data_IF_405532638518
#
_entry.id   IF_405532638518
#
_cell.length_a   1.000
_cell.length_b   1.000
_cell.length_c   1.000
_cell.angle_alpha   90.00
_cell.angle_beta   90.00
_cell.angle_gamma   90.00
#
_symmetry.space_group_name_H-M   'P 1'
#
loop_
_entity.id
_entity.type
_entity.pdbx_description
1 polymer ?
#
# COMPACT_ATOMS: atom_id res chain seq x y z
N UNK A 1 -32.92 -9.69 -7.54
CA UNK A 1 -33.03 -10.14 -6.62
C UNK A 1 -34.73 -10.26 -7.50
N UNK A 2 -35.62 -10.29 -7.78
CA UNK A 2 -37.32 -10.14 -8.97
C UNK A 2 -36.58 -10.65 -9.81
N UNK A 3 -35.86 -10.54 -10.54
CA UNK A 3 -35.49 -10.89 -12.42
C UNK A 3 -35.27 -12.32 -12.18
N UNK A 4 -34.27 -12.72 -10.77
CA UNK A 4 -34.00 -13.93 -10.68
C UNK A 4 -34.77 -15.06 -10.61
N UNK A 5 -35.84 -14.69 -9.73
CA UNK A 5 -37.39 -15.46 -9.48
C UNK A 5 -38.23 -15.43 -10.74
N UNK A 6 -38.60 -14.21 -11.61
CA UNK A 6 -39.11 -14.32 -12.66
C UNK A 6 -38.60 -14.92 -13.76
N UNK A 7 -37.37 -16.20 -13.40
CA UNK A 7 -36.83 -17.11 -14.50
C UNK A 7 -35.61 -16.43 -15.60
N UNK A 8 -34.92 -14.99 -15.50
CA UNK A 8 -34.24 -14.33 -15.96
C UNK A 8 -32.68 -15.34 -15.43
N UNK A 9 -32.04 -15.94 -16.79
CA UNK A 9 -31.14 -16.59 -16.82
C UNK A 9 -29.83 -15.43 -16.59
N UNK A 10 -28.56 -15.91 -16.30
CA UNK A 10 -27.70 -14.84 -16.13
C UNK A 10 -26.78 -15.25 -17.81
N UNK A 11 -26.33 -14.32 -18.36
CA UNK A 11 -25.32 -14.25 -19.62
C UNK A 11 -26.00 -14.18 -20.78
N UNK A 12 -27.39 -13.76 -20.38
CA UNK A 12 -28.10 -13.06 -21.79
C UNK A 12 -27.48 -12.14 -22.01
N UNK A 13 -27.73 -12.15 -23.56
CA UNK A 13 -26.99 -10.13 -24.33
C UNK A 13 -28.05 -10.18 -25.34
N UNK A 14 -29.28 -10.45 -24.89
CA UNK A 14 -30.68 -10.02 -25.62
C UNK A 14 -31.75 -10.83 -25.33
N UNK A 15 -32.85 -10.41 -24.64
CA UNK A 15 -34.05 -10.62 -23.93
C UNK A 15 -35.22 -10.68 -24.88
N UNK A 16 -36.56 -11.74 -25.07
CA UNK A 16 -37.77 -11.04 -26.07
C UNK A 16 -38.68 -10.79 -24.61
N UNK A 17 -38.54 -10.86 -23.34
CA UNK A 17 -39.38 -10.79 -22.22
C UNK A 17 -39.59 -9.47 -22.00
N UNK A 18 -40.75 -8.78 -22.74
CA UNK A 18 -40.81 -7.61 -22.20
C UNK A 18 -40.97 -6.74 -20.55
N UNK A 19 -41.54 -8.21 -19.80
CA UNK A 19 -42.05 -7.61 -18.39
C UNK A 19 -40.72 -7.85 -17.60
N UNK A 20 -39.22 -8.04 -18.15
CA UNK A 20 -38.08 -7.86 -17.79
C UNK A 20 -38.15 -5.87 -17.79
N UNK A 21 -37.90 -5.72 -18.75
CA UNK A 21 -37.52 -4.14 -19.12
C UNK A 21 -37.62 -3.23 -18.20
N UNK A 22 -38.96 -2.71 -17.22
CA UNK A 22 -38.67 -1.93 -16.03
C UNK A 22 -37.80 -2.16 -15.08
N UNK A 23 -37.62 -3.32 -14.77
CA UNK A 23 -36.26 -3.76 -13.59
C UNK A 23 -34.91 -4.15 -14.08
N UNK A 24 -34.82 -4.11 -15.10
CA UNK A 24 -33.34 -3.90 -15.89
C UNK A 24 -33.26 -2.26 -16.06
N UNK A 25 -34.28 -1.76 -16.21
CA UNK A 25 -34.04 -0.20 -16.42
C UNK A 25 -33.33 0.12 -14.79
N UNK A 26 -34.20 0.05 -14.27
CA UNK A 26 -33.61 0.21 -12.15
C UNK A 26 -32.35 -0.36 -11.98
N UNK A 27 -32.05 -2.01 -12.53
CA UNK A 27 -30.64 -1.96 -12.26
C UNK A 27 -29.68 -1.26 -13.41
N UNK A 28 -30.10 -0.73 -14.27
CA UNK A 28 -29.12 0.31 -15.01
C UNK A 28 -29.18 1.69 -14.05
N UNK A 29 -30.28 2.46 -14.12
CA UNK A 29 -29.81 3.52 -12.91
C UNK A 29 -28.87 3.22 -11.45
N UNK A 30 -28.99 2.32 -11.28
CA UNK A 30 -28.34 1.92 -9.90
C UNK A 30 -27.14 1.28 -10.41
N UNK A 31 -26.58 0.80 -11.51
CA UNK A 31 -25.53 1.27 -12.18
C UNK A 31 -24.77 2.48 -12.59
N UNK A 32 -25.76 3.32 -12.90
CA UNK A 32 -25.09 4.85 -13.18
C UNK A 32 -24.77 5.45 -12.04
N UNK A 33 -25.46 5.48 -11.22
CA UNK A 33 -25.60 5.82 -9.32
C UNK A 33 -24.08 5.22 -9.02
N UNK A 34 -23.58 3.78 -9.33
CA UNK A 34 -22.19 3.21 -8.91
C UNK A 34 -21.38 3.95 -9.38
N UNK A 35 -21.53 4.34 -10.50
CA UNK A 35 -20.73 5.55 -11.45
C UNK A 35 -20.12 6.64 -11.55
N UNK A 36 -21.25 7.39 -10.33
CA UNK A 36 -20.71 8.44 -9.96
C UNK A 36 -20.69 8.02 -8.90
N UNK A 37 -20.36 7.71 -7.42
CA UNK A 37 -19.98 6.71 -6.65
C UNK A 37 -18.11 6.78 -6.91
N UNK A 38 -18.37 5.79 -8.23
CA UNK A 38 -16.55 6.08 -8.49
C UNK A 38 -15.78 7.38 -8.92
N UNK A 39 -16.69 8.02 -9.85
CA UNK A 39 -16.12 9.16 -9.64
C UNK A 39 -15.80 9.87 -8.75
N UNK A 40 -16.83 10.71 -7.99
CA UNK A 40 -16.59 10.59 -6.54
C UNK A 40 -15.59 10.40 -5.84
N UNK A 41 -14.98 8.98 -5.93
CA UNK A 41 -14.02 8.65 -5.13
C UNK A 41 -12.72 8.93 -5.76
N UNK A 42 -12.63 9.21 -6.84
CA UNK A 42 -11.35 9.43 -8.11
C UNK A 42 -11.51 10.96 -6.98
N UNK A 43 -12.29 11.68 -7.59
CA UNK A 43 -12.45 12.88 -6.90
C UNK A 43 -11.59 13.17 -5.67
N UNK A 44 -12.29 12.51 -4.73
CA UNK A 44 -11.87 12.68 -3.37
C UNK A 44 -10.09 12.10 -3.49
N UNK A 45 -9.51 11.32 -3.74
CA UNK A 45 -8.33 11.16 -3.95
C UNK A 45 -7.55 12.35 -5.02
N UNK A 46 -7.78 13.36 -6.03
CA UNK A 46 -7.39 14.11 -6.67
C UNK A 46 -7.49 15.47 -5.79
N UNK A 47 -8.16 15.87 -5.20
CA UNK A 47 -8.58 16.70 -4.21
C UNK A 47 -7.56 16.59 -3.68
N UNK A 48 -8.00 15.20 -2.27
CA UNK A 48 -6.97 14.94 -1.84
C UNK A 48 -5.06 15.01 -1.90
N UNK A 49 -4.77 14.58 -3.28
CA UNK A 49 -3.28 14.97 -3.18
C UNK A 49 -3.37 16.37 -3.78
N UNK A 50 -3.80 17.34 -4.58
CA UNK A 50 -3.77 18.84 -4.94
C UNK A 50 -3.89 19.38 -3.38
N UNK A 51 -4.59 18.95 -2.47
CA UNK A 51 -4.43 20.18 -1.30
C UNK A 51 -3.76 19.32 -0.04
N UNK A 52 -2.62 17.96 -0.63
CA UNK A 52 -1.87 17.55 0.50
C UNK A 52 -1.00 18.57 1.51
N UNK A 53 -0.51 19.30 1.13
CA UNK A 53 0.47 20.27 1.68
C UNK A 53 -0.61 21.06 2.89
N UNK A 54 -2.26 21.53 2.74
CA UNK A 54 -2.79 21.97 3.85
C UNK A 54 -3.07 21.08 5.14
N UNK A 55 -3.07 19.76 4.59
CA UNK A 55 -4.24 18.78 5.31
C UNK A 55 -3.18 17.49 5.67
N UNK A 56 -1.55 17.78 6.13
CA UNK A 56 -0.75 17.28 6.85
C UNK A 56 -0.94 16.77 8.17
N UNK A 57 -0.92 15.61 8.24
CA UNK A 57 -0.49 15.44 9.66
C UNK A 57 0.55 15.01 10.08
N UNK A 58 0.80 15.96 11.23
CA UNK A 58 2.32 16.14 11.55
C UNK A 58 3.02 15.21 13.14
N UNK A 59 1.85 14.85 12.99
CA UNK A 59 2.19 13.99 14.72
C UNK A 59 2.14 12.43 14.55
N UNK A 60 1.95 12.26 13.13
CA UNK A 60 1.99 10.17 12.88
C UNK A 60 0.50 9.84 13.36
N UNK A 61 -0.39 10.58 14.06
CA UNK A 61 -1.79 9.99 14.66
C UNK A 61 -2.64 11.04 14.66
N UNK A 62 -2.97 10.93 13.43
CA UNK A 62 -4.67 11.89 12.88
C UNK A 62 -5.63 12.08 13.71
N UNK A 63 -5.93 10.42 14.24
CA UNK A 63 -6.75 9.37 14.97
C UNK A 63 -6.97 9.18 15.92
N UNK A 64 -5.88 9.33 16.92
CA UNK A 64 -5.86 9.22 17.90
C UNK A 64 -5.70 7.25 18.49
N UNK A 65 -5.02 6.46 17.27
CA UNK A 65 -4.65 5.67 16.74
C UNK A 65 -4.27 4.69 18.37
N UNK A 66 -4.90 3.11 18.41
CA UNK A 66 -4.24 2.46 19.57
C UNK A 66 -3.00 2.22 19.25
N UNK A 67 -2.64 1.38 17.81
CA UNK A 67 -1.91 0.09 17.58
C UNK A 67 -0.84 1.11 17.08
N UNK A 68 0.75 0.31 16.59
CA UNK A 68 1.78 1.54 16.58
C UNK A 68 2.18 1.85 15.61
N UNK A 69 1.20 1.74 14.28
CA UNK A 69 1.55 2.42 12.98
C UNK A 69 1.06 3.61 13.57
N UNK A 70 0.65 4.00 14.27
CA UNK A 70 0.49 5.59 14.54
C UNK A 70 1.90 5.91 15.64
N UNK A 71 2.50 5.17 16.10
CA UNK A 71 3.38 5.18 16.63
C UNK A 71 5.19 5.71 15.84
N UNK A 72 4.60 5.73 14.59
CA UNK A 72 5.50 6.37 13.65
C UNK A 72 5.60 8.18 13.30
N UNK A 73 6.70 8.16 12.54
CA UNK A 73 6.28 9.60 11.85
C UNK A 73 5.23 9.51 10.43
N UNK A 74 4.80 11.10 10.32
CA UNK A 74 3.98 10.75 8.61
C UNK A 74 4.44 11.64 7.98
N UNK A 75 5.14 11.28 6.98
CA UNK A 75 4.91 9.53 6.47
C UNK A 75 6.32 8.81 7.13
N UNK A 76 6.28 7.61 7.67
CA UNK A 76 6.51 6.92 8.07
C UNK A 76 8.18 6.64 7.71
N UNK A 77 9.06 6.32 8.84
CA UNK A 77 10.59 6.59 7.67
C UNK A 77 10.94 4.99 7.17
N UNK A 78 11.70 5.08 6.09
CA UNK A 78 11.95 4.21 5.77
C UNK A 78 12.59 2.45 6.13
N UNK A 79 12.73 2.94 7.33
CA UNK A 79 13.03 1.73 8.69
C UNK A 79 11.90 1.52 9.54
N UNK A 80 10.83 1.98 9.14
CA UNK A 80 9.51 2.03 10.72
C UNK A 80 10.14 2.65 11.93
N UNK A 81 11.16 1.67 12.47
CA UNK A 81 10.86 2.28 14.07
C UNK A 81 12.72 2.28 14.11
N UNK A 82 13.06 3.38 14.94
CA UNK A 82 14.45 3.42 14.99
C UNK A 82 15.04 2.28 15.92
N UNK A 83 13.37 1.88 17.04
CA UNK A 83 14.13 0.75 18.02
C UNK A 83 12.91 0.06 18.34
N UNK A 84 13.05 -1.37 18.52
CA UNK A 84 11.79 -2.09 17.87
C UNK A 84 11.41 -1.89 19.48
N UNK A 85 10.12 -1.91 19.48
CA UNK A 85 8.90 -1.57 20.86
C UNK A 85 8.38 -2.88 21.42
N UNK A 86 8.49 -2.17 22.46
CA UNK A 86 8.71 -3.70 23.77
C UNK A 86 7.24 -3.44 23.96
N UNK A 87 6.81 -4.99 23.24
CA UNK A 87 5.19 -5.03 23.36
C UNK A 87 4.51 -5.65 24.73
N UNK A 88 3.95 -5.00 25.33
CA UNK A 88 3.01 -5.62 26.73
C UNK A 88 1.94 -5.54 26.70
N UNK A 89 1.15 -5.93 25.25
CA UNK A 89 -0.24 -5.87 25.08
C UNK A 89 -0.89 -5.80 23.49
N UNK A 90 -1.96 -5.61 23.67
CA UNK A 90 -2.98 -5.58 22.29
C UNK A 90 -2.59 -4.20 21.58
N UNK A 91 -2.75 -3.21 22.55
CA UNK A 91 -2.89 -2.16 22.76
C UNK A 91 -1.86 -1.22 23.04
N UNK A 92 -0.58 -1.71 23.04
CA UNK A 92 0.38 -1.17 23.14
C UNK A 92 1.09 0.36 23.26
N UNK A 93 0.45 1.19 21.87
CA UNK A 93 0.62 2.46 22.08
C UNK A 93 -0.01 3.15 22.50
N UNK A 94 -1.63 2.67 22.40
CA UNK A 94 -2.77 3.47 23.29
C UNK A 94 -2.00 3.33 25.16
N UNK A 95 -1.91 2.50 25.55
CA UNK A 95 -1.17 2.04 26.75
C UNK A 95 0.02 2.89 27.34
N UNK A 96 1.17 2.68 26.32
CA UNK A 96 2.17 4.20 26.73
C UNK A 96 1.78 5.46 26.38
N UNK A 97 0.73 5.72 25.96
CA UNK A 97 -0.05 7.49 25.75
C UNK A 97 -0.55 7.25 27.00
N UNK A 98 -1.65 6.40 27.81
CA UNK A 98 -2.27 6.83 28.95
C UNK A 98 -1.20 6.81 30.11
N UNK A 99 -0.24 6.15 29.91
CA UNK A 99 1.19 6.43 30.95
C UNK A 99 1.79 7.20 30.63
N UNK A 100 1.70 8.16 29.42
CA UNK A 100 3.05 9.09 28.99
C UNK A 100 4.54 8.99 28.95
N UNK A 101 4.69 7.52 27.97
CA UNK A 101 5.54 7.38 27.86
C UNK A 101 5.48 7.03 26.40
N UNK A 102 5.08 6.90 25.63
CA UNK A 102 4.61 6.65 24.04
C UNK A 102 5.54 8.05 23.18
N UNK A 103 6.39 8.49 23.73
CA UNK A 103 6.52 9.99 22.44
C UNK A 103 8.26 9.96 23.61
N UNK A 104 8.62 8.93 24.43
CA UNK A 104 10.38 9.12 24.89
C UNK A 104 10.84 9.12 24.00
N UNK A 105 11.96 9.70 24.22
CA UNK A 105 13.09 10.45 23.13
C UNK A 105 14.09 8.92 23.82
N UNK A 106 14.85 7.92 23.15
CA UNK A 106 15.95 7.20 23.18
C UNK A 106 17.17 8.17 23.62
N UNK A 107 17.56 7.19 24.27
CA UNK A 107 19.07 7.98 24.50
C UNK A 107 20.26 7.82 23.12
N UNK A 108 20.19 6.60 22.57
CA UNK A 108 21.49 6.19 21.68
C UNK A 108 20.68 5.90 20.74
N UNK A 109 20.94 6.03 19.27
CA UNK A 109 20.92 5.17 18.30
C UNK A 109 21.42 4.38 17.58
N UNK A 110 21.45 3.29 17.07
CA UNK A 110 22.22 2.45 16.35
C UNK A 110 22.23 1.84 14.97
N UNK A 111 23.21 1.57 14.00
CA UNK A 111 23.40 1.46 13.18
C UNK A 111 21.95 0.55 12.58
N UNK A 112 21.14 0.39 11.37
CA UNK A 112 20.29 -0.24 10.72
C UNK A 112 20.54 -0.67 9.83
N UNK A 113 20.90 -2.20 9.75
CA UNK A 113 20.84 -2.94 8.56
C UNK A 113 19.29 -2.99 7.84
N UNK A 114 19.53 -2.76 6.08
CA UNK A 114 18.75 -2.45 5.25
C UNK A 114 18.99 -3.14 4.37
N UNK A 115 17.82 -3.84 3.37
CA UNK A 115 18.31 -4.39 2.24
C UNK A 115 17.82 -3.25 1.13
N UNK A 116 18.82 -3.52 0.41
CA UNK A 116 18.91 -2.75 -0.98
C UNK A 116 17.86 -3.18 -2.50
N UNK A 117 17.33 -2.12 -3.30
CA UNK A 117 16.42 -1.75 -4.34
C UNK A 117 17.61 -2.91 -5.07
N UNK A 118 16.12 -3.86 -6.00
CA UNK A 118 16.79 -5.06 -7.07
C UNK A 118 15.39 -4.59 -7.92
N UNK A 119 16.24 -4.64 -9.23
CA UNK A 119 15.45 -4.65 -10.92
C UNK A 119 15.03 -5.95 -10.79
N UNK A 120 15.46 -7.19 -10.53
CA UNK A 120 15.76 -8.46 -10.59
C UNK A 120 14.27 -8.79 -10.87
N UNK A 121 13.54 -8.91 -9.75
CA UNK A 121 11.87 -8.98 -9.65
C UNK A 121 11.49 -8.40 -11.03
N UNK A 122 11.53 -7.29 -10.99
CA UNK A 122 10.82 -6.62 -12.24
C UNK A 122 11.32 -6.98 -13.55
N UNK A 123 12.65 -7.63 -13.67
CA UNK A 123 12.92 -7.69 -15.10
C UNK A 123 12.72 -9.58 -15.32
N UNK A 124 12.24 -10.38 -14.39
CA UNK A 124 11.49 -11.38 -14.17
C UNK A 124 10.32 -11.48 -14.55
N UNK A 125 9.49 -10.78 -14.03
CA UNK A 125 8.60 -10.43 -14.55
C UNK A 125 7.80 -9.55 -16.04
N UNK A 126 9.31 -9.39 -16.15
CA UNK A 126 9.07 -8.52 -17.79
C UNK A 126 9.04 -9.73 -18.83
N UNK A 127 9.79 -10.96 -18.33
CA UNK A 127 9.83 -12.01 -19.35
C UNK A 127 8.87 -13.07 -18.95
N UNK A 128 7.88 -13.20 -17.42
CA UNK A 128 7.20 -13.93 -17.67
C UNK A 128 5.92 -13.60 -18.22
N UNK A 129 6.01 -12.06 -18.42
CA UNK A 129 4.71 -11.79 -19.19
C UNK A 129 4.73 -11.55 -20.33
N UNK A 130 6.18 -11.65 -21.47
CA UNK A 130 6.10 -11.91 -22.88
C UNK A 130 6.08 -13.17 -23.08
N UNK A 131 6.33 -14.00 -21.73
CA UNK A 131 6.28 -15.83 -22.19
C UNK A 131 4.90 -15.85 -22.09
N UNK A 132 3.83 -15.06 -21.15
CA UNK A 132 2.47 -15.50 -21.23
C UNK A 132 1.76 -15.15 -22.16
N UNK A 133 2.01 -14.23 -22.94
CA UNK A 133 1.64 -13.64 -24.18
C UNK A 133 1.98 -14.70 -25.38
N UNK A 134 3.48 -15.16 -25.50
CA UNK A 134 3.80 -15.94 -26.39
C UNK A 134 3.08 -17.26 -26.16
N UNK A 135 2.72 -17.87 -25.23
CA UNK A 135 2.07 -19.09 -24.77
C UNK A 135 0.64 -19.31 -25.18
N UNK A 136 -0.07 -17.79 -24.97
CA UNK A 136 -1.39 -17.68 -25.75
C UNK A 136 -1.29 -17.38 -27.43
N UNK A 137 -0.58 -16.87 -28.12
CA UNK A 137 -0.31 -17.26 -29.35
C UNK A 137 0.44 -18.57 -30.24
N UNK A 138 0.36 -19.11 -29.00
CA UNK A 138 1.50 -20.54 -29.50
C UNK A 138 2.94 -20.18 -29.85
N UNK A 139 3.64 -19.05 -30.20
CA UNK A 139 4.95 -18.68 -30.58
C UNK A 139 5.56 -19.45 -29.53
N UNK A 140 5.96 -20.98 -30.33
CA UNK A 140 6.92 -21.47 -29.16
C UNK A 140 8.43 -21.19 -29.30
N UNK A 141 9.05 -20.58 -30.21
CA UNK A 141 10.17 -20.17 -30.43
C UNK A 141 10.57 -18.79 -29.16
N UNK A 142 9.78 -18.17 -28.64
CA UNK A 142 9.88 -16.79 -27.87
C UNK A 142 9.10 -17.61 -26.41
N UNK A 143 8.30 -18.70 -26.27
CA UNK A 143 8.28 -19.12 -24.88
C UNK A 143 9.51 -19.88 -24.56
N UNK A 144 10.13 -20.57 -25.03
CA UNK A 144 11.60 -20.96 -24.77
C UNK A 144 12.68 -19.74 -24.46
N UNK A 145 12.64 -19.03 -25.28
CA UNK A 145 13.55 -17.96 -25.11
C UNK A 145 13.74 -16.90 -24.03
N UNK A 146 11.97 -16.62 -23.32
CA UNK A 146 12.03 -16.26 -22.66
C UNK A 146 12.29 -16.59 -21.02
N UNK A 147 11.50 -17.96 -21.43
CA UNK A 147 11.54 -19.25 -20.07
C UNK A 147 13.34 -19.29 -19.57
N UNK A 148 13.86 -19.29 -20.84
CA UNK A 148 15.22 -19.53 -20.58
C UNK A 148 15.69 -17.73 -19.91
N UNK A 149 15.65 -16.76 -20.50
CA UNK A 149 15.77 -15.34 -19.87
C UNK A 149 15.29 -15.20 -18.31
N UNK A 150 14.11 -16.08 -18.18
CA UNK A 150 13.73 -15.66 -16.44
C UNK A 150 14.47 -16.40 -15.84
N UNK A 151 14.69 -17.79 -15.92
CA UNK A 151 15.94 -19.09 -15.20
C UNK A 151 17.14 -17.95 -15.29
N UNK A 152 17.78 -17.93 -16.26
CA UNK A 152 19.43 -16.71 -16.26
C UNK A 152 19.14 -15.78 -15.37
N UNK A 153 18.05 -14.88 -15.59
CA UNK A 153 17.87 -13.51 -14.43
C UNK A 153 18.07 -14.10 -13.55
N UNK A 154 16.81 -14.90 -13.13
CA UNK A 154 16.87 -15.53 -11.80
C UNK A 154 18.48 -15.94 -10.70
N UNK A 155 19.42 -16.78 -11.77
CA UNK A 155 20.60 -16.97 -11.76
C UNK A 155 21.11 -16.10 -11.36
N UNK A 156 21.61 -15.57 -12.27
CA UNK A 156 22.17 -13.95 -12.17
C UNK A 156 21.78 -13.56 -10.94
N UNK A 157 20.67 -13.02 -10.21
CA UNK A 157 20.07 -12.58 -9.31
C UNK A 157 20.45 -12.64 -7.79
N UNK A 158 20.11 -14.59 -7.83
CA UNK A 158 21.15 -15.54 -6.84
C UNK A 158 22.43 -14.65 -6.57
N UNK A 159 23.24 -15.19 -7.25
CA UNK A 159 24.86 -14.62 -6.78
C UNK A 159 24.80 -13.46 -6.52
N UNK A 160 24.42 -12.09 -6.76
CA UNK A 160 24.21 -10.59 -6.18
C UNK A 160 24.17 -10.83 -4.41
N UNK A 161 25.83 -10.50 -4.43
CA UNK A 161 26.51 -10.35 -3.14
C UNK A 161 25.97 -9.14 -2.27
N UNK A 162 25.95 -8.17 -3.01
CA UNK A 162 25.58 -6.32 -2.47
C UNK A 162 23.84 -7.03 -2.10
N UNK A 163 23.87 -7.48 -1.27
CA UNK A 163 22.10 -7.21 -1.09
C UNK A 163 21.70 -6.23 0.00
N UNK A 164 22.38 -5.67 1.17
CA UNK A 164 22.18 -4.93 1.97
C UNK A 164 23.63 -3.42 2.43
N UNK A 165 22.82 -2.59 2.80
CA UNK A 165 24.04 -1.73 3.70
C UNK A 165 23.42 -1.37 5.00
N UNK A 166 24.21 -0.40 6.01
CA UNK A 166 24.00 -0.12 7.10
C UNK A 166 23.70 1.69 7.10
N UNK A 167 22.36 1.76 7.66
CA UNK A 167 21.90 3.31 7.73
C UNK A 167 22.63 3.79 9.07
N UNK A 168 23.74 4.90 9.14
CA UNK A 168 24.35 5.38 10.19
C UNK A 168 23.60 5.85 11.42
N UNK A 169 23.88 5.43 12.44
CA UNK A 169 22.94 5.74 13.91
C UNK A 169 23.00 7.32 13.73
N UNK A 170 24.06 8.22 13.16
CA UNK A 170 23.47 9.42 12.85
C UNK A 170 22.69 10.51 11.86
N UNK A 171 22.28 8.98 11.22
CA UNK A 171 21.28 9.51 10.09
C UNK A 171 20.04 9.74 10.68
N UNK A 172 20.03 8.04 11.05
CA UNK A 172 18.84 8.06 11.83
C UNK A 172 18.54 9.01 13.49
N UNK A 173 19.41 9.23 13.97
CA UNK A 173 19.56 10.37 15.03
C UNK A 173 18.89 12.11 14.22
N UNK A 174 19.19 12.08 13.43
CA UNK A 174 19.00 13.57 12.22
C UNK A 174 17.25 13.45 12.06
N UNK A 175 16.83 12.33 11.26
CA UNK A 175 15.82 11.90 11.10
C UNK A 175 14.53 11.83 12.46
N UNK A 176 15.00 10.92 13.02
CA UNK A 176 14.02 11.32 14.81
C UNK A 176 14.35 12.26 15.31
N UNK A 177 14.96 12.73 15.07
CA UNK A 177 15.61 14.40 15.94
C UNK A 177 14.28 15.26 15.32
N UNK A 178 14.41 15.45 14.24
CA UNK A 178 13.66 15.86 13.45
C UNK A 178 12.20 15.98 13.54
N UNK A 179 11.41 14.55 13.56
CA UNK A 179 10.57 14.41 13.92
C UNK A 179 9.73 14.46 15.18
N UNK A 180 11.05 14.92 16.45
CA UNK A 180 10.37 14.93 17.51
C UNK A 180 10.19 16.48 17.66
N UNK A 181 10.61 17.42 17.18
CA UNK A 181 11.49 18.74 17.23
C UNK A 181 9.42 18.90 16.40
N UNK A 182 8.99 18.16 15.34
CA UNK A 182 7.65 18.47 14.50
C UNK A 182 6.49 18.30 15.98
N UNK A 183 6.82 17.12 16.53
CA UNK A 183 5.84 16.57 17.56
C UNK A 183 5.86 17.57 18.77
N UNK A 184 7.25 17.83 19.21
CA UNK A 184 7.57 18.91 20.22
C UNK A 184 6.28 20.14 20.30
N UNK A 185 6.79 20.98 18.67
CA UNK A 185 5.76 22.16 18.47
C UNK A 185 4.34 22.00 18.12
N UNK A 186 3.75 20.48 18.18
CA UNK A 186 2.03 20.26 17.99
C UNK A 186 1.64 19.87 19.19
N UNK A 187 1.95 19.38 19.88
CA UNK A 187 1.81 18.12 21.21
C UNK A 187 1.47 19.42 22.20
N UNK A 188 2.64 20.22 22.25
CA UNK A 188 2.46 21.65 23.48
C UNK A 188 1.27 22.56 23.36
N UNK A 189 0.77 22.17 21.97
CA UNK A 189 -0.09 23.31 21.56
C UNK A 189 -1.93 22.89 21.80
N UNK A 190 -1.75 21.91 22.53
CA UNK A 190 -3.26 21.39 23.14
C UNK A 190 -2.82 21.13 24.47
#
# INVERSE_FOLDING_TARGET
YILGFMGMTRRLNTYDNPEWDPYLSIAFFGSVLIAIGLFCFVMQIVVGFLQRNQRLDLTGDPWDGRTLEWATSSPAPFYNFAHLPKINGIDTFWTDKENGVAYARPTKYEDIHMPTNRAAGFIIAMFITVMGFALIWHIWWLVFVTFIAAIISFIVSSFTKKVDYYVPAAEVERIENERYAILEKHLKKD
#
